data_IF_997802234990
#
_entry.id   IF_997802234990
#
_cell.length_a   1.000
_cell.length_b   1.000
_cell.length_c   1.000
_cell.angle_alpha   90.00
_cell.angle_beta   90.00
_cell.angle_gamma   90.00
#
_symmetry.space_group_name_H-M   'P 1'
#
loop_
_entity.id
_entity.type
_entity.pdbx_description
1 polymer ?
#
# COMPACT_ATOMS: atom_id res chain seq x y z
N UNK A 1 0.85 12.22 -12.51
CA UNK A 1 1.43 13.48 -13.56
C UNK A 1 1.47 12.33 -15.10
N UNK A 2 1.85 13.30 -15.87
CA UNK A 2 0.94 12.84 -17.44
C UNK A 2 2.21 11.72 -18.15
N UNK A 3 2.35 10.75 -17.37
CA UNK A 3 3.76 10.06 -18.07
C UNK A 3 3.09 8.31 -18.13
N UNK A 4 3.74 8.02 -18.72
CA UNK A 4 3.60 6.38 -18.74
C UNK A 4 3.69 5.59 -17.39
N UNK A 5 2.83 4.29 -17.07
CA UNK A 5 3.00 3.85 -15.71
C UNK A 5 4.55 3.89 -15.43
N UNK A 6 5.36 3.13 -16.07
CA UNK A 6 6.94 3.11 -16.14
C UNK A 6 7.82 4.34 -15.93
N UNK A 7 7.32 5.53 -16.16
CA UNK A 7 7.83 6.77 -15.93
C UNK A 7 7.57 7.16 -14.70
N UNK A 8 6.25 6.54 -14.14
CA UNK A 8 5.69 7.19 -12.60
C UNK A 8 6.06 6.08 -11.88
N UNK A 9 6.56 5.14 -11.93
CA UNK A 9 7.09 4.00 -11.32
C UNK A 9 8.66 4.68 -10.84
N UNK A 10 9.13 5.00 -11.86
CA UNK A 10 10.67 5.09 -11.83
C UNK A 10 11.20 6.38 -11.28
N UNK A 11 10.18 7.23 -11.67
CA UNK A 11 10.15 8.80 -10.85
C UNK A 11 11.58 9.54 -11.31
N UNK A 12 12.31 9.22 -12.38
CA UNK A 12 13.52 9.63 -12.70
C UNK A 12 15.03 8.59 -12.17
N UNK A 13 14.29 7.39 -11.58
CA UNK A 13 16.17 6.53 -11.06
C UNK A 13 16.17 5.65 -12.26
N UNK A 14 16.95 4.78 -12.24
CA UNK A 14 17.45 4.05 -13.34
C UNK A 14 16.41 3.29 -13.27
N UNK A 15 16.64 2.42 -14.33
CA UNK A 15 15.36 1.30 -14.82
C UNK A 15 16.32 -0.29 -14.59
N UNK A 16 15.99 -0.69 -13.07
CA UNK A 16 16.88 -2.17 -13.05
C UNK A 16 15.38 -2.98 -13.15
N UNK A 17 15.52 -3.91 -14.38
CA UNK A 17 14.80 -4.90 -14.49
C UNK A 17 14.08 -5.72 -13.81
N UNK A 18 14.39 -6.19 -13.10
CA UNK A 18 14.69 -7.66 -11.85
C UNK A 18 13.61 -6.99 -10.95
N UNK A 19 13.93 -5.75 -10.39
CA UNK A 19 13.53 -5.29 -9.06
C UNK A 19 12.42 -4.70 -9.62
N UNK A 20 12.49 -3.96 -10.67
CA UNK A 20 11.14 -3.57 -11.29
C UNK A 20 9.77 -4.37 -11.15
N UNK A 21 10.15 -5.25 -12.11
CA UNK A 21 8.85 -6.29 -11.76
C UNK A 21 8.33 -7.09 -10.59
N UNK A 22 9.42 -7.34 -10.01
CA UNK A 22 9.57 -7.56 -8.61
C UNK A 22 8.52 -6.80 -7.71
N UNK A 23 8.61 -5.47 -7.71
CA UNK A 23 7.97 -4.55 -6.96
C UNK A 23 6.44 -4.05 -7.84
N UNK A 24 6.31 -4.63 -9.29
CA UNK A 24 4.89 -4.01 -9.50
C UNK A 24 4.19 -5.94 -9.37
N UNK A 25 5.03 -6.49 -9.00
CA UNK A 25 4.43 -7.89 -8.33
C UNK A 25 3.64 -8.10 -6.96
N UNK A 26 4.70 -7.51 -6.40
CA UNK A 26 4.07 -7.32 -4.91
C UNK A 26 3.29 -6.18 -4.47
N UNK A 27 3.45 -5.57 -5.96
CA UNK A 27 1.81 -4.25 -5.30
C UNK A 27 0.59 -4.68 -6.18
N UNK A 28 0.66 -5.91 -6.57
CA UNK A 28 -0.44 -6.37 -7.47
C UNK A 28 -0.72 -5.69 -8.44
N UNK A 29 0.19 -5.08 -9.21
CA UNK A 29 0.20 -4.38 -10.54
C UNK A 29 -0.32 -5.55 -11.66
N UNK A 30 0.61 -6.51 -11.92
CA UNK A 30 0.78 -7.42 -13.08
C UNK A 30 -0.54 -7.28 -13.77
N UNK A 31 -1.44 -8.03 -13.13
CA UNK A 31 -2.66 -8.14 -13.66
C UNK A 31 -3.38 -6.92 -14.36
N UNK A 32 -3.12 -5.96 -13.60
CA UNK A 32 -3.67 -4.63 -14.38
C UNK A 32 -3.11 -4.09 -15.73
N UNK A 33 -1.70 -4.84 -15.63
CA UNK A 33 -1.13 -4.41 -16.92
C UNK A 33 -1.22 -5.12 -18.37
N UNK A 34 -1.58 -6.66 -18.07
CA UNK A 34 -2.29 -7.25 -18.95
C UNK A 34 -3.31 -6.14 -19.38
N UNK A 35 -4.21 -5.89 -19.01
CA UNK A 35 -5.28 -5.52 -19.08
C UNK A 35 -4.92 -3.98 -20.00
N UNK A 36 -3.78 -3.56 -20.06
CA UNK A 36 -3.77 -2.19 -20.31
C UNK A 36 -3.07 -2.08 -21.58
N UNK A 37 -3.13 -1.63 -22.94
CA UNK A 37 -3.15 -1.53 -24.28
C UNK A 37 -1.41 -1.82 -24.83
N UNK A 38 -0.65 -0.75 -23.93
CA UNK A 38 0.53 -0.53 -23.91
C UNK A 38 1.69 -1.10 -22.81
N UNK A 39 0.66 -2.07 -22.00
CA UNK A 39 1.32 -2.83 -20.76
C UNK A 39 1.41 -1.07 -19.36
N UNK A 40 3.10 -1.53 -19.06
CA UNK A 40 3.94 -0.30 -18.36
C UNK A 40 3.82 1.16 -19.34
N UNK A 41 4.18 0.74 -20.33
CA UNK A 41 4.09 1.88 -21.42
C UNK A 41 2.62 2.67 -21.70
N UNK A 42 1.74 2.20 -21.14
CA UNK A 42 0.80 3.01 -20.89
C UNK A 42 0.67 4.30 -20.53
N UNK A 43 0.14 5.38 -21.14
CA UNK A 43 0.30 6.92 -20.72
C UNK A 43 -0.98 6.92 -19.50
N UNK A 44 -0.45 7.53 -18.34
CA UNK A 44 -1.74 7.86 -17.13
C UNK A 44 -1.89 9.17 -17.19
N UNK A 45 -2.94 9.40 -16.74
CA UNK A 45 -3.30 11.04 -15.69
C UNK A 45 -4.08 11.33 -17.19
N UNK A 46 -4.40 12.62 -16.83
CA UNK A 46 -5.24 13.84 -17.67
C UNK A 46 -5.69 13.14 -19.23
N UNK A 47 -4.60 13.32 -19.73
CA UNK A 47 -4.25 13.07 -21.28
C UNK A 47 -3.81 11.53 -21.53
N UNK A 48 -4.13 10.73 -20.61
CA UNK A 48 -3.93 9.71 -20.75
C UNK A 48 -5.23 8.53 -19.92
N UNK A 49 -4.82 6.85 -19.83
CA UNK A 49 -5.94 6.45 -19.48
C UNK A 49 -6.19 6.56 -18.08
N UNK A 50 -7.45 6.78 -17.84
CA UNK A 50 -8.07 6.67 -16.55
C UNK A 50 -7.53 5.50 -16.07
N UNK A 51 -7.56 5.87 -14.38
CA UNK A 51 -7.12 4.72 -13.82
C UNK A 51 -7.47 4.62 -12.00
N UNK A 52 -8.25 3.72 -11.39
CA UNK A 52 -9.26 3.10 -10.53
C UNK A 52 -8.18 3.81 -9.41
N UNK A 53 -9.37 4.40 -8.26
CA UNK A 53 -8.24 4.61 -6.94
C UNK A 53 -7.78 3.82 -6.38
N UNK A 54 -7.82 2.35 -6.59
CA UNK A 54 -6.42 1.43 -5.86
C UNK A 54 -5.67 1.59 -6.98
N UNK A 55 -6.05 1.21 -8.12
CA UNK A 55 -4.40 1.14 -8.87
C UNK A 55 -3.76 2.25 -8.90
N UNK A 56 -4.47 3.69 -8.30
CA UNK A 56 -3.44 4.38 -8.05
C UNK A 56 -2.48 4.59 -6.70
N UNK A 57 -3.39 4.17 -5.70
CA UNK A 57 -2.84 4.05 -4.58
C UNK A 57 -1.67 2.78 -4.59
N UNK A 58 -1.85 1.63 -5.31
CA UNK A 58 -1.29 0.47 -5.90
C UNK A 58 0.32 1.35 -6.82
N UNK A 59 0.10 1.98 -7.45
CA UNK A 59 1.17 3.05 -8.11
C UNK A 59 1.71 3.79 -7.49
N UNK A 60 1.57 4.67 -6.52
CA UNK A 60 2.24 5.39 -5.50
C UNK A 60 3.42 4.49 -4.67
N UNK A 61 2.59 2.90 -4.12
CA UNK A 61 3.11 2.53 -3.27
C UNK A 61 4.26 1.87 -4.30
N UNK A 62 4.13 1.70 -5.21
CA UNK A 62 5.21 1.28 -5.82
C UNK A 62 6.41 1.61 -6.50
N UNK A 63 5.66 3.38 -6.84
CA UNK A 63 7.09 3.96 -7.03
C UNK A 63 7.57 4.47 -5.29
N UNK A 64 6.87 4.05 -4.24
CA UNK A 64 7.66 4.30 -2.85
C UNK A 64 8.48 3.23 -2.58
N UNK A 65 7.88 1.81 -3.03
CA UNK A 65 8.80 0.71 -2.58
C UNK A 65 10.08 1.14 -3.41
N UNK A 66 10.26 1.07 -4.90
CA UNK A 66 10.67 1.21 -6.29
C UNK A 66 12.25 2.57 -5.78
N UNK A 67 11.34 2.71 -5.15
CA UNK A 67 12.62 4.15 -4.05
C UNK A 67 14.12 3.78 -3.42
N UNK A 68 13.70 2.26 -2.98
CA UNK A 68 15.01 2.01 -1.97
C UNK A 68 15.48 2.54 -1.25
N UNK A 69 14.59 3.37 -0.81
CA UNK A 69 14.76 4.42 0.83
C UNK A 69 15.36 3.54 1.87
N UNK A 70 15.49 4.11 2.80
CA UNK A 70 16.11 2.72 4.34
C UNK A 70 15.17 3.24 5.24
N UNK A 71 14.40 4.52 5.44
CA UNK A 71 13.14 4.68 5.79
C UNK A 71 12.13 5.16 5.06
N UNK A 72 11.17 4.96 4.73
CA UNK A 72 9.20 4.73 4.72
C UNK A 72 8.51 5.12 5.78
N UNK A 73 7.65 6.06 5.31
CA UNK A 73 6.00 6.70 5.58
C UNK A 73 5.18 6.73 4.59
N UNK A 74 4.39 5.54 5.35
CA UNK A 74 3.39 4.99 4.39
C UNK A 74 2.11 5.64 5.10
N UNK A 75 1.14 6.21 4.72
CA UNK A 75 -0.20 6.90 5.37
C UNK A 75 -1.13 6.13 4.53
N UNK A 76 -1.80 5.82 5.79
CA UNK A 76 -3.10 4.21 5.45
C UNK A 76 -3.16 4.24 3.84
N UNK A 77 -1.98 2.94 3.68
CA UNK A 77 -1.34 2.61 1.95
C UNK A 77 -2.15 1.58 1.69
N UNK A 78 -3.28 0.97 2.59
CA UNK A 78 -4.15 -0.27 2.32
C UNK A 78 -5.60 0.35 1.97
N UNK A 79 -5.94 1.66 2.59
CA UNK A 79 -7.20 1.92 2.28
C UNK A 79 -8.63 1.83 1.37
N UNK A 80 -7.28 2.26 0.19
CA UNK A 80 -8.37 1.86 -1.26
C UNK A 80 -8.24 0.64 -2.08
N UNK A 81 -7.45 -0.57 -0.99
CA UNK A 81 -7.86 -1.78 -1.95
C UNK A 81 -8.77 -2.57 -0.80
N UNK A 82 -9.09 -3.65 -1.99
CA UNK A 82 -9.67 -4.90 -1.12
C UNK A 82 -8.65 -5.70 -0.50
N UNK A 83 -9.78 -6.86 0.66
CA UNK A 83 -9.06 -7.68 1.17
C UNK A 83 -8.13 -8.51 0.79
N UNK A 84 -8.38 -9.20 -0.22
CA UNK A 84 -6.89 -10.06 -0.97
C UNK A 84 -5.79 -9.08 -1.22
N UNK A 85 -6.21 -8.40 -2.05
CA UNK A 85 -5.00 -7.14 -2.63
C UNK A 85 -4.06 -6.49 -0.97
N UNK A 86 -5.15 -6.33 0.34
CA UNK A 86 -4.12 -5.72 1.25
C UNK A 86 -3.56 -6.94 2.00
N UNK A 87 -4.06 -8.27 1.85
CA UNK A 87 -3.11 -9.71 2.43
C UNK A 87 -2.00 -9.42 1.45
N UNK A 88 -1.97 -9.62 -0.08
CA UNK A 88 -0.78 -9.59 -0.95
C UNK A 88 0.06 -8.82 -0.29
N UNK A 89 -0.32 -7.08 -0.20
CA UNK A 89 0.84 -5.84 -0.45
C UNK A 89 1.61 -6.52 0.93
N UNK A 90 0.73 -6.44 2.08
CA UNK A 90 1.45 -6.55 3.32
C UNK A 90 2.18 -7.93 3.47
N UNK A 91 2.10 -9.27 3.20
CA UNK A 91 3.01 -10.09 3.09
C UNK A 91 4.25 -9.64 1.96
N UNK A 92 3.79 -9.20 0.97
CA UNK A 92 5.01 -9.10 -0.29
C UNK A 92 5.69 -7.58 -0.16
N UNK A 93 5.25 -6.66 0.83
CA UNK A 93 5.91 -5.32 0.88
C UNK A 93 6.48 -5.13 2.60
N UNK A 94 4.90 -5.29 3.64
CA UNK A 94 4.75 -4.40 4.35
C UNK A 94 5.12 -5.48 5.35
N UNK A 95 5.40 -6.43 5.91
CA UNK A 95 5.94 -7.34 6.48
C UNK A 95 7.31 -8.10 6.55
N UNK A 96 8.25 -8.27 7.59
CA UNK A 96 9.67 -8.94 7.59
C UNK A 96 9.64 -9.64 6.25
N UNK A 97 9.03 -10.49 5.62
CA UNK A 97 9.47 -11.02 4.40
C UNK A 97 8.95 -10.30 3.28
N UNK A 98 8.62 -9.19 3.14
CA UNK A 98 8.16 -8.66 2.03
C UNK A 98 9.96 -7.50 1.60
N UNK A 99 9.33 -6.70 0.59
CA UNK A 99 10.57 -5.92 0.12
C UNK A 99 11.02 -4.78 1.08
N UNK A 100 10.48 -4.53 2.23
CA UNK A 100 10.38 -3.54 3.24
C UNK A 100 10.62 -4.29 4.13
N UNK A 101 11.00 -5.46 4.49
CA UNK A 101 11.21 -6.51 5.46
C UNK A 101 12.23 -5.86 6.69
N UNK A 102 13.55 -5.27 6.05
CA UNK A 102 14.55 -4.95 6.38
C UNK A 102 14.87 -3.50 6.61
N UNK A 103 13.95 -2.79 6.09
CA UNK A 103 13.58 -1.69 6.44
C UNK A 103 13.06 -0.96 7.86
N UNK A 104 13.22 0.71 8.25
CA UNK A 104 12.47 0.93 8.67
C UNK A 104 11.23 1.86 8.28
N UNK A 105 9.90 1.07 8.97
CA UNK A 105 9.05 1.58 8.47
C UNK A 105 7.88 2.47 9.08
N UNK A 106 7.22 3.62 8.89
CA UNK A 106 6.12 3.87 9.67
C UNK A 106 4.85 3.57 8.55
N UNK A 107 3.76 2.79 9.49
CA UNK A 107 3.07 3.04 8.33
C UNK A 107 1.02 3.72 9.48
N UNK A 108 0.90 4.91 9.00
CA UNK A 108 -0.37 4.69 9.59
C UNK A 108 -1.79 4.28 9.33
N UNK A 109 -2.51 3.63 9.86
CA UNK A 109 -3.79 2.88 9.73
C UNK A 109 -4.60 2.91 10.74
N UNK A 110 -5.83 2.64 9.91
CA UNK A 110 -7.06 2.42 10.82
C UNK A 110 -7.86 0.93 11.15
N UNK A 111 -6.68 0.17 10.17
CA UNK A 111 -6.93 -1.20 10.65
C UNK A 111 -6.20 -2.03 11.58
N UNK A 112 -7.47 -2.41 12.76
CA UNK A 112 -7.03 -2.97 14.23
C UNK A 112 -6.49 -4.44 14.00
N UNK A 113 -6.58 -4.80 12.84
CA UNK A 113 -6.28 -6.42 12.29
C UNK A 113 -4.09 -6.30 11.95
N UNK A 114 -3.92 -4.94 11.41
CA UNK A 114 -3.06 -4.75 11.27
C UNK A 114 -1.56 -5.02 12.72
N UNK A 115 -2.38 -4.10 13.88
CA UNK A 115 -1.71 -4.01 14.50
C UNK A 115 -1.16 -4.82 15.71
N UNK A 116 -1.65 -6.59 15.54
CA UNK A 116 -1.02 -7.31 16.25
C UNK A 116 0.54 -8.12 15.34
N UNK A 117 0.47 -7.16 13.97
CA UNK A 117 1.86 -7.57 13.55
C UNK A 117 2.89 -6.73 13.33
N UNK A 118 2.87 -5.52 13.77
CA UNK A 118 3.83 -4.43 13.97
C UNK A 118 4.78 -4.83 15.47
N UNK A 119 6.00 -4.40 15.32
CA UNK A 119 6.92 -4.56 16.56
C UNK A 119 6.71 -3.54 17.48
N UNK A 120 6.07 -1.80 16.85
CA UNK A 120 5.82 -1.17 17.99
C UNK A 120 4.26 -0.57 17.52
N UNK A 121 3.64 0.00 18.48
CA UNK A 121 2.36 0.68 18.18
C UNK A 121 2.34 1.91 18.55
N UNK A 122 2.33 3.09 17.60
CA UNK A 122 2.08 4.41 18.25
C UNK A 122 1.05 4.99 18.93
N UNK A 123 0.15 4.75 19.63
CA UNK A 123 -0.96 5.71 19.13
C UNK A 123 -1.01 7.19 19.92
N UNK A 124 -1.61 8.33 18.88
CA UNK A 124 -2.19 9.35 18.92
C UNK A 124 -3.33 9.83 19.82
N UNK A 125 -3.47 9.97 20.77
CA UNK A 125 -4.95 10.56 21.31
C UNK A 125 -4.42 11.78 22.14
N UNK A 126 -5.91 13.19 22.26
CA UNK A 126 -5.60 14.62 22.82
C UNK A 126 -4.20 15.11 22.99
N UNK A 127 -3.52 14.92 21.78
CA UNK A 127 -1.99 15.34 22.19
C UNK A 127 -0.86 14.89 22.32
N UNK A 128 -1.50 13.45 22.78
CA UNK A 128 -0.18 12.58 23.70
C UNK A 128 0.02 11.95 22.29
N UNK A 129 1.23 11.35 22.59
CA UNK A 129 1.75 9.83 22.26
C UNK A 129 2.29 8.98 22.67
N UNK A 130 1.27 8.08 22.66
CA UNK A 130 1.86 6.53 23.72
C UNK A 130 2.94 5.67 22.56
N UNK A 131 3.61 4.87 23.00
CA UNK A 131 4.28 3.90 22.50
C UNK A 131 4.25 2.81 23.06
N UNK A 132 3.88 1.52 22.27
CA UNK A 132 3.47 0.10 22.68
C UNK A 132 4.59 -0.45 22.13
N UNK A 133 5.38 -1.35 22.65
CA UNK A 133 6.82 -2.46 21.89
C UNK A 133 5.66 -3.92 22.83
N UNK A 134 5.71 -4.42 21.38
CA UNK A 134 5.61 -5.78 21.12
C UNK A 134 5.93 -6.70 20.00
N UNK A 135 6.25 -7.96 20.50
CA UNK A 135 6.92 -9.14 19.56
C UNK A 135 4.89 -9.32 18.73
N UNK A 136 5.82 -9.16 17.35
CA UNK A 136 4.74 -9.71 16.17
C UNK A 136 4.47 -10.93 16.17
N UNK A 137 3.06 -11.43 15.84
CA UNK A 137 2.69 -12.15 15.47
C UNK A 137 3.18 -12.68 14.64
N UNK A 138 3.20 -14.20 14.04
CA UNK A 138 3.47 -14.97 13.21
C UNK A 138 2.25 -15.35 12.82
N UNK A 139 2.27 -15.40 11.47
CA UNK A 139 1.26 -14.86 10.37
C UNK A 139 0.45 -16.97 10.38
N UNK A 140 -0.58 -16.83 10.78
CA UNK A 140 -0.52 -18.35 10.09
C UNK A 140 -2.15 -18.27 10.06
N UNK A 141 -2.61 -17.54 9.40
CA UNK A 141 -4.02 -17.27 8.27
C UNK A 141 -4.83 -15.93 9.51
N UNK A 142 -4.43 -14.98 9.18
CA UNK A 142 -5.40 -13.58 9.06
C UNK A 142 -6.90 -13.54 8.11
N UNK A 143 -8.10 -13.96 8.65
CA UNK A 143 -9.37 -13.40 8.15
C UNK A 143 -9.24 -12.01 8.42
N UNK A 144 -9.09 -11.36 7.27
CA UNK A 144 -9.64 -9.68 7.19
C UNK A 144 -11.45 -9.86 6.98
N UNK A 145 -11.84 -9.62 8.27
CA UNK A 145 -13.12 -9.68 7.96
C UNK A 145 -13.40 -8.20 7.80
N UNK A 146 -14.31 -8.02 6.70
CA UNK A 146 -14.75 -6.98 5.72
C UNK A 146 -15.34 -5.85 6.89
N UNK A 147 -14.92 -4.56 6.73
CA UNK A 147 -15.37 -3.64 7.73
C UNK A 147 -16.83 -3.29 7.70
N UNK A 148 -17.43 -3.89 8.81
CA UNK A 148 -18.90 -3.73 9.28
C UNK A 148 -19.31 -1.85 8.68
N UNK A 149 -19.93 -1.61 7.57
CA UNK A 149 -20.39 -0.32 7.25
C UNK A 149 -20.71 0.26 8.56
N UNK A 150 -19.98 1.54 9.07
CA UNK A 150 -20.67 2.55 10.33
C UNK A 150 -21.99 2.67 9.73
N UNK A 151 -23.00 2.76 10.66
CA UNK A 151 -24.37 3.08 10.62
C UNK A 151 -24.23 4.23 10.15
N UNK A 152 -25.07 4.68 9.03
CA UNK A 152 -25.02 6.08 8.57
C UNK A 152 -25.74 6.90 10.13
N UNK A 153 -25.51 8.06 10.03
CA UNK A 153 -26.01 9.08 11.05
C UNK A 153 -27.39 9.17 10.40
N UNK A 154 -28.47 9.12 11.25
CA UNK A 154 -29.55 9.72 11.05
C UNK A 154 -29.69 11.12 10.99
N UNK A 155 -30.07 11.27 9.88
CA UNK A 155 -30.07 12.98 9.67
C UNK A 155 -31.59 13.30 10.64
N UNK A 156 -30.97 14.01 11.43
CA UNK A 156 -31.84 14.66 12.70
C UNK A 156 -33.03 15.73 11.32
N UNK A 157 -34.34 14.97 11.19
CA UNK A 157 -35.62 16.07 10.82
C UNK A 157 -35.84 16.91 11.71
N UNK A 158 -35.42 18.45 11.41
CA UNK A 158 -36.35 19.48 11.85
C UNK A 158 -36.58 20.65 11.39
#
# INVERSE_FOLDING_TARGET
MNATLRANILFGREYDEDYYWKVLSACALTDDLEMWPKSDMTVIGENGMNISGGQRARLALARTVYSRADIYFLDDPLSAVDAIVKRHILDNIILSTGLLGDKLRFVTTNADNILPLCNQIATVDNGRVSVKVQTPQVHTAFEFKAATPKPAKAADST
#
